data_IF_096631290794
#
_entry.id   IF_096631290794
#
_cell.length_a   1.000
_cell.length_b   1.000
_cell.length_c   1.000
_cell.angle_alpha   90.00
_cell.angle_beta   90.00
_cell.angle_gamma   90.00
#
_symmetry.space_group_name_H-M   'P 1'
#
loop_
_entity.id
_entity.type
_entity.pdbx_description
1 polymer ?
#
# COMPACT_ATOMS: atom_id res chain seq x y z
N UNK A 1 73.88 -13.67 52.94
CA UNK A 1 73.51 -12.63 52.05
C UNK A 1 72.69 -13.61 50.47
N UNK A 2 72.82 -14.34 50.38
CA UNK A 2 72.34 -15.66 48.92
C UNK A 2 70.30 -15.95 49.39
N UNK A 3 70.11 -16.38 50.48
CA UNK A 3 68.60 -16.86 50.75
C UNK A 3 67.91 -15.42 50.62
N UNK A 4 68.22 -14.64 51.75
CA UNK A 4 67.47 -12.98 51.92
C UNK A 4 67.31 -12.56 50.28
N UNK A 5 67.77 -12.38 49.41
CA UNK A 5 67.49 -12.17 47.83
C UNK A 5 66.38 -12.55 46.86
N UNK A 6 66.89 -14.42 47.26
CA UNK A 6 65.70 -14.88 46.78
C UNK A 6 64.43 -15.08 47.21
N UNK A 7 64.16 -14.37 48.34
CA UNK A 7 63.37 -14.63 49.50
C UNK A 7 62.42 -13.09 48.90
N UNK A 8 63.21 -12.24 48.82
CA UNK A 8 62.42 -11.06 48.25
C UNK A 8 62.12 -11.06 46.87
N UNK A 9 62.78 -11.65 46.00
CA UNK A 9 62.17 -11.64 44.80
C UNK A 9 60.92 -12.90 44.34
N UNK A 10 60.67 -13.92 45.82
CA UNK A 10 59.69 -14.46 45.30
C UNK A 10 58.33 -13.72 45.85
N UNK A 11 58.92 -12.83 47.10
CA UNK A 11 57.37 -12.21 47.55
C UNK A 11 57.42 -10.86 46.22
N UNK A 12 58.02 -10.20 45.69
CA UNK A 12 57.80 -9.02 45.08
C UNK A 12 56.97 -9.96 43.81
N UNK A 13 57.76 -10.99 43.11
CA UNK A 13 57.06 -11.49 41.97
C UNK A 13 55.36 -11.83 42.73
N UNK A 14 55.18 -12.33 43.45
CA UNK A 14 53.85 -12.83 43.98
C UNK A 14 52.87 -11.60 44.03
N UNK A 15 53.52 -10.47 45.11
CA UNK A 15 52.57 -9.14 44.62
C UNK A 15 52.53 -9.12 43.35
N UNK A 16 53.46 -9.01 42.38
CA UNK A 16 53.08 -7.98 40.77
C UNK A 16 51.96 -9.34 40.44
N UNK A 17 52.22 -10.64 40.91
CA UNK A 17 50.75 -11.44 40.09
C UNK A 17 49.59 -11.18 40.97
N UNK A 18 49.31 -10.93 42.08
CA UNK A 18 47.99 -10.21 43.02
C UNK A 18 48.13 -8.92 42.42
N UNK A 19 48.26 -8.11 42.11
CA UNK A 19 48.13 -6.57 41.54
C UNK A 19 47.88 -7.03 40.11
N UNK A 20 49.08 -7.73 39.13
CA UNK A 20 48.00 -7.95 37.87
C UNK A 20 46.35 -8.95 38.22
N UNK A 21 45.75 -9.93 38.95
CA UNK A 21 44.65 -10.42 39.06
C UNK A 21 43.96 -9.49 39.05
N UNK A 22 44.08 -8.46 40.05
CA UNK A 22 43.77 -7.70 40.93
C UNK A 22 42.79 -6.32 39.57
N UNK A 23 43.64 -5.85 39.02
CA UNK A 23 43.90 -5.11 37.78
C UNK A 23 42.61 -5.94 36.66
N UNK A 24 43.29 -7.30 36.41
CA UNK A 24 42.28 -7.73 35.16
C UNK A 24 40.77 -8.17 35.55
N UNK A 25 40.59 -8.06 37.35
CA UNK A 25 39.09 -8.35 37.67
C UNK A 25 38.59 -7.16 37.65
N UNK A 26 38.90 -6.07 37.86
CA UNK A 26 38.19 -4.57 38.10
C UNK A 26 38.31 -4.16 36.65
N UNK A 27 38.57 -4.82 35.39
CA UNK A 27 38.69 -4.63 33.95
C UNK A 27 37.39 -5.55 33.49
N UNK A 28 37.55 -6.52 34.26
CA UNK A 28 35.78 -7.65 33.52
C UNK A 28 34.82 -7.50 34.33
N UNK A 29 35.20 -6.81 35.51
CA UNK A 29 33.91 -6.32 35.98
C UNK A 29 33.29 -4.85 35.55
N UNK A 30 34.56 -3.82 35.46
CA UNK A 30 34.03 -2.78 34.34
C UNK A 30 33.49 -3.15 33.55
N UNK A 31 33.86 -3.85 32.39
CA UNK A 31 33.40 -4.17 31.11
C UNK A 31 32.19 -5.13 31.50
N UNK A 32 31.74 -6.02 32.03
CA UNK A 32 30.45 -6.35 32.59
C UNK A 32 29.35 -5.09 32.84
N UNK A 33 29.64 -4.39 33.58
CA UNK A 33 28.72 -3.00 33.97
C UNK A 33 28.29 -2.19 33.03
N UNK A 34 29.87 -2.27 31.82
CA UNK A 34 29.03 -1.58 30.64
C UNK A 34 28.40 -2.05 29.75
N UNK A 35 28.43 -3.56 29.70
CA UNK A 35 27.54 -4.67 28.77
C UNK A 35 26.16 -4.42 29.44
N UNK A 36 26.02 -4.34 30.63
CA UNK A 36 24.56 -3.99 31.36
C UNK A 36 24.40 -3.01 30.89
N UNK A 37 24.58 -1.74 30.64
CA UNK A 37 24.35 -0.46 30.91
C UNK A 37 23.77 -0.37 29.85
N UNK A 38 24.53 -0.90 28.60
CA UNK A 38 24.43 -0.75 26.94
C UNK A 38 23.03 -1.68 27.07
N UNK A 39 22.86 -2.74 26.99
CA UNK A 39 21.54 -3.89 27.25
C UNK A 39 20.38 -3.27 27.37
N UNK A 40 20.67 -1.90 28.93
CA UNK A 40 19.07 -1.79 29.28
C UNK A 40 18.74 -0.04 29.15
N UNK A 41 19.88 0.19 27.99
CA UNK A 41 19.31 1.51 27.53
C UNK A 41 19.11 1.06 25.84
N UNK A 42 19.58 -0.12 25.50
CA UNK A 42 18.77 -0.80 24.62
C UNK A 42 16.95 -1.02 24.37
N UNK A 43 16.70 -1.26 25.17
CA UNK A 43 15.80 -2.31 26.08
C UNK A 43 14.93 -1.23 26.39
N UNK A 44 14.93 0.39 26.94
CA UNK A 44 14.34 1.71 26.92
C UNK A 44 14.16 2.26 26.10
N UNK A 45 15.07 1.92 24.78
CA UNK A 45 14.72 3.09 23.30
C UNK A 45 13.67 2.25 22.57
N UNK A 46 13.57 0.30 23.09
CA UNK A 46 13.16 -0.52 22.18
C UNK A 46 11.26 -0.06 22.81
N UNK A 47 11.22 -0.16 24.24
CA UNK A 47 10.37 0.51 24.85
C UNK A 47 9.35 1.61 24.07
N UNK A 48 10.23 2.42 24.35
CA UNK A 48 9.44 4.28 23.80
C UNK A 48 8.93 3.68 22.21
N UNK A 49 9.97 2.84 21.85
CA UNK A 49 9.18 2.66 19.89
C UNK A 49 8.21 1.72 20.43
N UNK A 50 7.96 0.94 20.85
CA UNK A 50 6.93 0.32 21.06
C UNK A 50 5.63 0.85 21.52
N UNK A 51 5.60 1.92 22.46
CA UNK A 51 4.75 2.79 23.00
C UNK A 51 4.43 3.51 21.77
N UNK A 52 5.06 4.00 20.90
CA UNK A 52 4.37 5.09 19.47
C UNK A 52 3.92 3.99 18.80
N UNK A 53 3.61 2.54 18.62
CA UNK A 53 2.88 1.55 18.04
C UNK A 53 1.79 1.54 18.65
N UNK A 54 1.72 1.56 20.00
CA UNK A 54 0.42 1.48 20.57
C UNK A 54 -0.63 2.01 20.22
N UNK A 55 -0.69 3.32 20.22
CA UNK A 55 -2.27 4.13 19.73
C UNK A 55 -2.48 3.76 18.55
N UNK A 56 -1.43 3.63 17.37
CA UNK A 56 -2.12 2.94 16.33
C UNK A 56 -2.68 2.02 16.24
N UNK A 57 -2.00 0.42 17.00
CA UNK A 57 -2.79 -0.80 16.89
C UNK A 57 -4.05 -0.56 17.87
N UNK A 58 -4.22 0.16 19.06
CA UNK A 58 -5.07 0.08 19.55
C UNK A 58 -6.53 1.35 18.22
N UNK A 59 -5.84 1.96 17.28
CA UNK A 59 -7.21 2.63 16.77
C UNK A 59 -7.48 1.83 15.86
N UNK A 60 -6.63 0.51 14.98
CA UNK A 60 -6.60 -0.35 13.95
C UNK A 60 -7.71 -1.26 15.07
N UNK A 61 -7.77 -1.96 16.33
CA UNK A 61 -8.42 -2.56 16.99
C UNK A 61 -9.74 -2.06 16.90
N UNK A 62 -9.74 -0.81 17.55
CA UNK A 62 -11.03 -0.15 17.86
C UNK A 62 -11.78 -0.32 16.58
N UNK A 63 -11.36 0.72 15.30
CA UNK A 63 -11.75 0.90 14.14
C UNK A 63 -12.21 -0.62 12.77
N UNK A 64 -11.04 -1.30 13.13
CA UNK A 64 -10.93 -2.19 11.52
C UNK A 64 -11.52 -3.65 13.11
N UNK A 65 -11.20 -4.16 13.49
CA UNK A 65 -11.14 -5.53 14.24
C UNK A 65 -12.77 -5.54 15.41
N UNK A 66 -12.99 -4.20 15.60
CA UNK A 66 -14.13 -4.32 16.41
C UNK A 66 -15.53 -4.52 15.73
N UNK A 67 -15.45 -3.48 14.66
CA UNK A 67 -16.59 -3.73 13.84
C UNK A 67 -16.89 -5.43 13.04
N UNK A 68 -15.93 -5.91 12.92
CA UNK A 68 -15.67 -7.28 12.45
C UNK A 68 -16.74 -8.35 13.42
N UNK A 69 -16.92 -7.80 14.89
CA UNK A 69 -18.06 -8.48 15.29
C UNK A 69 -19.29 -8.74 14.97
N UNK A 70 -19.56 -7.42 14.56
CA UNK A 70 -20.76 -7.10 13.69
C UNK A 70 -21.16 -8.42 12.54
N UNK A 71 -20.00 -9.45 11.80
CA UNK A 71 -20.31 -10.66 11.35
C UNK A 71 -21.28 -11.36 12.08
N UNK A 72 -21.19 -11.51 13.39
CA UNK A 72 -22.39 -12.28 13.90
C UNK A 72 -23.66 -12.26 13.79
N UNK A 73 -23.95 -11.45 13.10
CA UNK A 73 -25.61 -10.41 12.90
C UNK A 73 -26.02 -11.30 11.24
N UNK A 74 -25.01 -12.18 10.52
CA UNK A 74 -25.17 -12.23 9.96
C UNK A 74 -25.31 -14.28 9.73
N UNK A 75 -25.40 -14.42 11.04
CA UNK A 75 -25.65 -15.82 11.30
C UNK A 75 -27.26 -15.98 12.31
N UNK A 76 -27.73 -14.37 12.40
CA UNK A 76 -28.51 -14.06 13.47
C UNK A 76 -29.97 -13.88 12.16
N UNK A 77 -31.45 -14.03 12.81
CA UNK A 77 -32.14 -13.03 12.60
C UNK A 77 -32.31 -11.58 13.53
N UNK A 78 -31.73 -10.78 12.92
CA UNK A 78 -31.51 -9.54 13.88
C UNK A 78 -33.12 -8.89 14.05
N UNK A 79 -33.18 -8.68 15.49
CA UNK A 79 -34.26 -7.80 15.38
C UNK A 79 -33.98 -6.56 16.63
N UNK A 80 -34.37 -5.30 15.89
CA UNK A 80 -33.82 -3.92 16.52
C UNK A 80 -34.54 -4.14 18.19
N UNK A 81 -35.14 -4.21 18.86
CA UNK A 81 -35.77 -4.99 19.84
C UNK A 81 -34.71 -5.64 20.76
N UNK A 82 -34.02 -6.44 20.34
CA UNK A 82 -33.56 -7.67 21.03
C UNK A 82 -32.03 -7.08 20.93
N UNK A 83 -31.61 -6.57 19.66
CA UNK A 83 -30.16 -5.84 19.71
C UNK A 83 -29.55 -7.16 19.01
N UNK A 84 -28.08 -7.02 19.47
CA UNK A 84 -27.05 -7.94 18.70
C UNK A 84 -27.13 -9.45 19.36
N UNK A 85 -26.93 -9.46 20.90
CA UNK A 85 -26.93 -10.57 21.41
C UNK A 85 -27.76 -11.39 21.93
N UNK A 86 -29.47 -10.43 21.54
CA UNK A 86 -30.98 -11.40 22.00
C UNK A 86 -31.37 -11.86 20.77
N UNK A 87 -31.18 -11.39 19.72
CA UNK A 87 -31.65 -11.90 18.42
C UNK A 87 -31.63 -13.44 17.89
N UNK A 88 -32.32 -13.79 17.41
CA UNK A 88 -32.22 -15.84 17.32
C UNK A 88 -31.09 -16.39 16.49
N UNK A 89 -30.61 -16.99 16.78
CA UNK A 89 -29.29 -17.47 15.93
C UNK A 89 -30.06 -18.41 14.94
N UNK A 90 -29.89 -18.30 13.88
CA UNK A 90 -30.34 -18.68 12.26
C UNK A 90 -29.38 -19.63 11.58
N UNK A 91 -28.01 -19.89 12.01
CA UNK A 91 -27.23 -19.97 11.22
C UNK A 91 -26.72 -19.60 10.07
N UNK A 92 -26.86 -20.41 8.97
CA UNK A 92 -26.41 -20.11 7.71
C UNK A 92 -27.95 -19.93 6.47
N UNK A 93 -28.92 -19.56 7.37
CA UNK A 93 -30.51 -19.25 6.56
C UNK A 93 -30.54 -18.19 5.71
N UNK A 94 -29.56 -17.07 6.74
CA UNK A 94 -29.28 -15.63 6.09
C UNK A 94 -28.69 -15.69 4.64
N UNK A 95 -27.58 -16.43 4.96
CA UNK A 95 -26.81 -16.99 3.19
C UNK A 95 -27.67 -17.64 2.25
N UNK A 96 -28.26 -18.66 2.74
CA UNK A 96 -29.23 -19.54 1.53
C UNK A 96 -29.94 -18.78 0.91
N UNK A 97 -30.87 -17.80 1.60
CA UNK A 97 -31.59 -16.96 1.11
C UNK A 97 -31.22 -15.62 -0.02
N UNK A 98 -29.84 -15.61 0.12
CA UNK A 98 -28.99 -14.45 -0.39
C UNK A 98 -28.86 -14.90 -1.85
N UNK A 99 -27.98 -15.88 -1.67
CA UNK A 99 -27.61 -16.88 -2.69
C UNK A 99 -28.57 -17.61 -3.63
N UNK A 100 -30.13 -17.31 -2.98
CA UNK A 100 -31.14 -17.81 -4.02
C UNK A 100 -32.40 -17.18 -4.80
N UNK A 101 -31.26 -15.57 -3.58
CA UNK A 101 -32.42 -14.09 -5.03
C UNK A 101 -32.19 -13.91 -6.32
N UNK A 102 -32.90 -13.88 -6.85
CA UNK A 102 -32.57 -13.20 -8.11
C UNK A 102 -31.96 -12.19 -8.46
N UNK A 103 -31.63 -11.14 -7.40
CA UNK A 103 -30.30 -10.18 -7.61
C UNK A 103 -28.55 -10.23 -7.30
N UNK A 104 -28.55 -12.09 -6.83
CA UNK A 104 -27.40 -12.57 -6.37
C UNK A 104 -26.34 -13.21 -7.57
N UNK A 105 -26.53 -13.16 -8.78
CA UNK A 105 -26.05 -13.61 -9.51
C UNK A 105 -25.50 -12.10 -11.15
N UNK A 106 -26.61 -11.01 -10.67
CA UNK A 106 -26.25 -10.04 -11.40
C UNK A 106 -25.44 -9.16 -10.20
N UNK A 107 -25.01 -9.38 -8.76
CA UNK A 107 -24.37 -8.69 -7.89
C UNK A 107 -23.14 -8.94 -8.37
N UNK A 108 -23.00 -10.60 -8.62
CA UNK A 108 -21.85 -11.35 -8.71
C UNK A 108 -21.46 -11.03 -10.07
N UNK A 109 -21.71 -10.82 -11.24
CA UNK A 109 -21.56 -10.79 -12.62
C UNK A 109 -21.06 -8.74 -12.56
N UNK A 110 -21.82 -8.50 -11.87
CA UNK A 110 -21.27 -6.74 -11.73
C UNK A 110 -20.49 -6.67 -11.00
N UNK A 111 -20.10 -6.90 -9.98
CA UNK A 111 -18.57 -6.95 -9.18
C UNK A 111 -17.69 -7.16 -9.82
N UNK A 112 -17.63 -8.90 -10.21
CA UNK A 112 -16.03 -9.57 -10.75
C UNK A 112 -16.05 -8.39 -12.40
N UNK A 113 -17.52 -8.39 -12.98
CA UNK A 113 -17.06 -7.73 -14.30
C UNK A 113 -16.24 -6.41 -14.80
N UNK A 114 -16.83 -5.63 -13.75
CA UNK A 114 -16.27 -4.37 -13.30
C UNK A 114 -15.11 -4.15 -12.74
N UNK A 115 -14.79 -5.22 -11.61
CA UNK A 115 -13.58 -5.31 -10.89
C UNK A 115 -12.59 -5.92 -12.48
N UNK A 116 -12.62 -6.75 -13.01
CA UNK A 116 -11.60 -7.03 -14.26
C UNK A 116 -11.64 -5.87 -15.23
N UNK A 117 -12.91 -5.28 -15.72
CA UNK A 117 -12.71 -4.24 -16.62
C UNK A 117 -11.91 -3.10 -15.79
N UNK A 118 -11.86 -2.83 -14.74
CA UNK A 118 -11.34 -1.26 -14.15
C UNK A 118 -9.36 -2.33 -13.69
N UNK A 119 -9.20 -3.53 -13.53
CA UNK A 119 -7.57 -4.14 -13.43
C UNK A 119 -7.06 -3.98 -14.87
N UNK A 120 -7.95 -4.72 -15.83
CA UNK A 120 -7.32 -4.84 -17.15
C UNK A 120 -7.06 -3.07 -17.70
N UNK A 121 -7.74 -2.35 -17.93
CA UNK A 121 -8.06 -0.72 -17.96
C UNK A 121 -6.76 -0.26 -17.50
N UNK A 122 -7.20 -0.09 -16.36
CA UNK A 122 -5.87 0.87 -15.41
C UNK A 122 -4.55 0.09 -15.80
N UNK A 123 -4.23 -1.49 -15.61
CA UNK A 123 -3.13 -1.80 -16.14
C UNK A 123 -2.37 -1.72 -17.51
N UNK A 124 -3.30 -1.60 -18.26
CA UNK A 124 -2.74 -1.57 -19.78
C UNK A 124 -2.21 -0.03 -19.98
N UNK A 125 -3.03 0.78 -19.63
CA UNK A 125 -3.06 2.43 -19.54
C UNK A 125 -2.07 2.93 -18.84
N UNK A 126 -1.69 2.72 -17.28
CA UNK A 126 -0.85 2.96 -16.43
C UNK A 126 1.21 2.06 -17.11
N UNK A 127 0.76 1.06 -17.71
CA UNK A 127 2.07 0.07 -18.09
C UNK A 127 2.02 1.36 -19.52
N UNK A 128 1.39 1.69 -20.28
CA UNK A 128 1.66 2.31 -21.60
C UNK A 128 2.14 3.92 -21.08
N UNK A 129 1.95 4.25 -20.02
CA UNK A 129 2.43 5.82 -19.58
C UNK A 129 3.32 5.70 -18.88
N UNK A 130 3.97 4.18 -18.26
CA UNK A 130 5.19 4.32 -17.38
C UNK A 130 5.83 3.92 -18.55
N UNK A 131 6.14 3.47 -19.82
CA UNK A 131 6.78 3.19 -21.36
C UNK A 131 7.48 4.85 -21.32
N UNK A 132 6.65 5.38 -21.47
CA UNK A 132 6.52 6.50 -22.16
C UNK A 132 7.13 7.36 -21.17
N UNK A 133 6.77 7.75 -19.82
CA UNK A 133 7.71 8.02 -19.01
C UNK A 133 9.36 7.57 -19.01
N UNK A 134 9.71 6.10 -19.37
CA UNK A 134 10.90 5.93 -19.43
C UNK A 134 11.91 6.62 -20.56
N UNK A 135 11.01 7.28 -21.35
CA UNK A 135 11.83 7.52 -22.58
C UNK A 135 11.92 8.82 -22.16
N UNK A 136 11.43 9.54 -21.59
CA UNK A 136 11.62 10.76 -21.11
C UNK A 136 13.01 11.14 -20.41
N UNK A 137 14.08 11.97 -21.46
CA UNK A 137 15.81 11.94 -20.62
C UNK A 137 15.38 12.91 -19.96
N UNK A 138 14.52 14.36 -19.48
CA UNK A 138 14.83 15.35 -19.27
C UNK A 138 14.13 15.27 -17.55
N UNK A 139 14.66 15.06 -16.63
CA UNK A 139 14.41 14.44 -15.10
C UNK A 139 13.29 15.71 -14.55
N UNK A 140 13.08 17.08 -15.05
CA UNK A 140 12.46 18.30 -14.79
C UNK A 140 10.79 17.98 -15.36
N UNK A 141 10.97 17.07 -16.69
CA UNK A 141 9.68 17.02 -17.53
C UNK A 141 8.89 15.36 -16.64
N UNK A 142 10.03 14.44 -16.45
CA UNK A 142 9.71 13.26 -15.35
C UNK A 142 8.83 13.61 -14.42
N UNK A 143 9.34 14.56 -13.48
CA UNK A 143 9.18 14.77 -12.33
C UNK A 143 7.52 16.07 -12.37
N UNK A 144 7.36 16.48 -13.35
CA UNK A 144 6.43 17.46 -13.74
C UNK A 144 5.35 16.15 -14.32
N UNK A 145 5.17 15.47 -15.08
CA UNK A 145 4.30 14.41 -15.53
C UNK A 145 3.98 13.26 -14.64
N UNK A 146 5.10 13.11 -13.90
CA UNK A 146 4.45 12.09 -12.83
C UNK A 146 3.51 13.00 -11.23
N UNK A 147 3.87 14.13 -11.05
CA UNK A 147 2.72 14.82 -10.09
C UNK A 147 2.16 15.10 -10.57
N UNK A 148 1.65 16.08 -12.48
CA UNK A 148 0.24 16.12 -12.75
C UNK A 148 -0.27 14.24 -12.60
N UNK A 149 -0.01 13.41 -12.82
CA UNK A 149 -0.74 12.00 -12.65
C UNK A 149 -1.24 11.85 -11.65
N UNK A 150 -0.32 11.89 -10.60
CA UNK A 150 -0.53 11.37 -8.67
C UNK A 150 -1.73 12.62 -8.37
N UNK A 151 -2.13 13.36 -8.72
CA UNK A 151 -2.42 14.60 -7.93
C UNK A 151 -3.74 13.94 -8.53
N UNK A 152 -4.80 13.47 -9.59
CA UNK A 152 -6.21 13.16 -9.47
C UNK A 152 -6.68 11.95 -7.98
N UNK A 153 -5.67 11.12 -7.91
CA UNK A 153 -5.23 10.47 -6.58
C UNK A 153 -6.05 10.78 -5.25
N UNK A 154 -5.66 11.81 -5.35
CA UNK A 154 -5.67 13.00 -3.94
C UNK A 154 -7.28 13.23 -3.84
N UNK A 155 -7.91 13.54 -5.08
CA UNK A 155 -9.14 13.75 -4.97
C UNK A 155 -10.33 12.74 -4.40
N UNK A 156 -10.80 13.30 -3.14
CA UNK A 156 -12.32 11.98 -3.06
C UNK A 156 -12.97 11.84 -3.78
N UNK A 157 -13.52 10.50 -3.55
CA UNK A 157 -14.86 9.62 -4.45
C UNK A 157 -16.09 11.04 -4.36
N UNK A 158 -16.22 11.27 -3.13
CA UNK A 158 -17.27 12.51 -3.18
C UNK A 158 -17.18 13.90 -4.14
N UNK A 159 -16.31 14.28 -4.23
CA UNK A 159 -15.85 15.49 -4.81
C UNK A 159 -15.62 14.89 -6.47
N UNK A 160 -15.44 13.28 -7.10
CA UNK A 160 -15.48 12.85 -8.26
C UNK A 160 -17.21 12.59 -8.61
N UNK A 161 -17.72 12.67 -7.59
CA UNK A 161 -19.68 12.34 -7.75
C UNK A 161 -19.88 13.75 -8.67
N UNK A 162 -19.50 14.42 -7.75
CA UNK A 162 -20.38 16.21 -7.76
C UNK A 162 -19.31 16.43 -9.20
N UNK A 163 -18.47 16.25 -9.80
CA UNK A 163 -17.96 16.17 -10.95
C UNK A 163 -18.79 15.72 -11.86
N UNK A 164 -18.78 14.32 -11.83
CA UNK A 164 -19.76 13.33 -12.59
C UNK A 164 -21.29 14.13 -13.08
N UNK A 165 -21.92 14.39 -11.64
CA UNK A 165 -22.80 15.17 -11.57
C UNK A 165 -22.91 16.32 -12.34
N UNK A 166 -22.29 17.60 -12.20
CA UNK A 166 -21.80 18.63 -12.90
C UNK A 166 -22.18 18.18 -14.37
N UNK A 167 -21.44 17.17 -14.77
CA UNK A 167 -21.15 17.04 -16.43
C UNK A 167 -22.28 16.10 -16.95
N UNK A 168 -23.04 15.22 -16.46
CA UNK A 168 -24.15 14.05 -16.44
C UNK A 168 -25.45 14.95 -15.97
N UNK A 169 -25.69 15.88 -15.76
CA UNK A 169 -27.27 16.35 -15.11
C UNK A 169 -28.20 16.23 -15.96
N UNK A 170 -29.17 15.77 -16.36
CA UNK A 170 -30.36 15.56 -16.77
C UNK A 170 -30.66 17.06 -17.65
N UNK A 171 -30.74 18.22 -16.14
CA UNK A 171 -31.43 19.83 -16.21
C UNK A 171 -30.16 20.48 -16.83
N UNK A 172 -28.97 20.30 -16.04
CA UNK A 172 -27.90 21.34 -16.08
C UNK A 172 -26.59 21.10 -16.22
N UNK A 173 -26.28 19.66 -17.24
CA UNK A 173 -25.19 18.74 -17.14
C UNK A 173 -24.83 19.80 -18.71
N UNK A 174 -23.04 19.50 -18.44
CA UNK A 174 -22.26 20.23 -19.34
C UNK A 174 -22.51 19.21 -20.99
N UNK A 175 -22.64 18.00 -21.01
CA UNK A 175 -22.69 17.38 -21.73
C UNK A 175 -24.11 17.23 -22.64
N UNK A 176 -25.09 17.42 -21.97
CA UNK A 176 -26.45 17.77 -22.03
C UNK A 176 -26.62 19.57 -22.97
N UNK A 177 -25.68 20.14 -22.16
CA UNK A 177 -25.69 21.54 -23.17
C UNK A 177 -25.04 21.75 -24.06
N UNK A 178 -23.67 20.69 -24.50
CA UNK A 178 -23.15 20.35 -26.04
C UNK A 178 -24.14 19.83 -26.77
N UNK A 179 -24.93 18.74 -26.44
CA UNK A 179 -25.87 17.79 -27.34
C UNK A 179 -27.00 19.27 -27.36
N UNK A 180 -27.80 20.20 -27.11
CA UNK A 180 -28.28 20.81 -27.51
C UNK A 180 -28.22 22.10 -28.45
N UNK A 181 -26.80 21.74 -28.37
CA UNK A 181 -26.01 23.01 -28.82
C UNK A 181 -25.93 22.22 -30.68
N UNK A 182 -25.62 21.07 -30.51
CA UNK A 182 -25.74 19.97 -31.69
C UNK A 182 -27.13 19.92 -33.07
N UNK A 183 -27.94 20.43 -31.83
CA UNK A 183 -29.22 19.95 -32.54
C UNK A 183 -29.93 18.94 -31.78
N UNK A 184 -29.65 18.34 -30.73
CA UNK A 184 -29.83 17.26 -29.95
C UNK A 184 -30.80 17.40 -28.74
N UNK A 185 -31.33 16.10 -28.75
CA UNK A 185 -32.46 16.22 -27.31
C UNK A 185 -31.92 15.76 -26.28
N UNK A 186 -31.79 16.21 -24.75
CA UNK A 186 -31.67 15.90 -23.48
C UNK A 186 -31.70 14.65 -23.21
N UNK A 187 -30.17 14.17 -22.64
CA UNK A 187 -30.64 12.32 -22.27
C UNK A 187 -30.43 12.38 -20.78
N UNK A 188 -31.19 11.73 -20.06
CA UNK A 188 -31.36 11.42 -18.50
C UNK A 188 -29.99 9.90 -18.58
N UNK A 189 -28.93 10.58 -18.35
CA UNK A 189 -27.98 9.60 -18.10
C UNK A 189 -27.82 8.75 -17.08
N UNK A 190 -28.69 8.98 -15.82
CA UNK A 190 -28.70 8.96 -14.28
C UNK A 190 -30.13 7.61 -14.96
N UNK A 191 -31.06 7.74 -15.44
CA UNK A 191 -31.76 6.57 -16.04
C UNK A 191 -31.49 6.02 -17.05
N UNK A 192 -29.80 5.46 -17.70
CA UNK A 192 -29.36 4.68 -18.63
C UNK A 192 -28.46 4.09 -18.26
N UNK A 193 -28.71 2.79 -16.91
CA UNK A 193 -27.89 2.09 -16.94
C UNK A 193 -26.84 1.40 -17.70
N UNK A 194 -26.59 1.77 -18.61
CA UNK A 194 -25.84 0.88 -19.88
C UNK A 194 -24.31 2.42 -19.71
N UNK A 195 -24.28 3.44 -19.74
CA UNK A 195 -23.20 4.16 -19.86
C UNK A 195 -22.31 3.90 -18.24
N UNK A 196 -23.09 3.65 -16.69
CA UNK A 196 -22.16 3.43 -15.59
C UNK A 196 -21.45 2.65 -16.14
N UNK A 197 -21.08 1.36 -16.10
CA UNK A 197 -19.75 1.01 -16.59
C UNK A 197 -18.26 1.62 -17.41
N UNK A 198 -18.83 2.42 -18.37
CA UNK A 198 -17.81 3.82 -19.25
C UNK A 198 -17.35 4.45 -18.16
N UNK A 199 -18.43 5.20 -17.82
CA UNK A 199 -18.23 6.11 -17.03
C UNK A 199 -17.60 6.12 -15.60
N UNK A 200 -17.89 5.05 -15.14
CA UNK A 200 -16.91 4.11 -13.40
C UNK A 200 -15.24 3.91 -14.09
N UNK A 201 -15.37 3.14 -15.31
CA UNK A 201 -14.22 2.83 -15.86
C UNK A 201 -12.85 4.08 -15.77
N UNK A 202 -13.77 5.02 -16.49
CA UNK A 202 -13.14 6.51 -16.64
C UNK A 202 -12.41 6.94 -15.73
N UNK A 203 -13.83 6.94 -14.80
CA UNK A 203 -13.32 8.08 -13.24
C UNK A 203 -12.20 6.84 -12.74
N UNK A 204 -12.06 5.32 -12.58
CA UNK A 204 -10.76 5.04 -11.90
C UNK A 204 -9.98 4.77 -12.69
N UNK A 205 -9.99 4.57 -13.58
CA UNK A 205 -8.40 5.13 -15.02
C UNK A 205 -7.88 6.23 -14.18
N UNK A 206 -8.92 7.26 -14.46
CA UNK A 206 -8.43 8.67 -14.33
C UNK A 206 -7.74 8.94 -12.72
N UNK A 207 -8.35 8.37 -11.69
CA UNK A 207 -7.75 8.80 -10.34
C UNK A 207 -6.59 7.50 -10.06
N UNK A 208 -6.89 5.98 -10.87
CA UNK A 208 -5.87 5.39 -10.51
C UNK A 208 -4.52 5.35 -11.08
N UNK A 209 -4.54 5.69 -12.62
CA UNK A 209 -3.56 5.08 -13.40
C UNK A 209 -2.39 5.70 -12.96
N UNK A 210 -2.27 7.30 -12.49
CA UNK A 210 -1.87 8.12 -12.04
C UNK A 210 -0.37 7.07 -10.98
N UNK A 211 -0.72 6.46 -10.36
CA UNK A 211 -0.19 5.95 -8.78
C UNK A 211 0.55 4.74 -9.56
N UNK A 212 -0.36 3.66 -10.40
CA UNK A 212 0.29 2.28 -10.49
C UNK A 212 0.63 2.76 -11.93
N UNK A 213 1.13 3.98 -12.84
CA UNK A 213 1.69 4.50 -13.46
C UNK A 213 3.48 4.08 -12.75
N UNK A 214 3.31 4.89 -11.93
CA UNK A 214 4.55 5.14 -11.08
C UNK A 214 5.32 4.07 -10.46
N UNK A 215 4.47 2.74 -10.01
CA UNK A 215 4.80 1.21 -9.83
C UNK A 215 5.66 0.82 -10.82
N UNK A 216 4.88 0.95 -12.03
CA UNK A 216 5.63 0.44 -13.33
C UNK A 216 6.56 1.26 -13.86
N UNK A 217 6.61 2.23 -13.88
CA UNK A 217 7.96 2.69 -14.30
C UNK A 217 9.20 2.63 -13.31
N UNK A 218 8.83 2.60 -11.58
CA UNK A 218 10.09 2.82 -10.85
C UNK A 218 10.26 1.05 -11.60
N UNK A 219 9.55 -0.09 -11.67
CA UNK A 219 9.85 -1.30 -11.82
C UNK A 219 11.01 -1.41 -13.31
N UNK A 220 10.68 -0.24 -14.21
CA UNK A 220 11.45 -0.33 -15.61
C UNK A 220 12.65 -0.05 -15.45
N UNK A 221 12.99 1.12 -14.08
CA UNK A 221 14.10 2.06 -14.12
C UNK A 221 15.18 0.73 -12.91
N UNK A 222 14.48 -0.16 -12.74
CA UNK A 222 15.55 -1.46 -12.17
C UNK A 222 15.76 -2.20 -13.32
N UNK A 223 15.50 -2.41 -14.44
CA UNK A 223 16.46 -2.95 -15.47
C UNK A 223 17.40 -2.98 -15.73
N UNK A 224 18.21 -3.48 -16.01
CA UNK A 224 19.78 -3.60 -16.16
C UNK A 224 20.15 -2.57 -17.65
N UNK A 225 21.18 -1.57 -17.93
CA UNK A 225 20.93 -1.30 -18.93
C UNK A 225 22.08 -1.99 -19.61
N UNK A 226 22.72 -2.88 -19.45
CA UNK A 226 23.68 -3.41 -20.42
C UNK A 226 22.23 -4.67 -21.45
N UNK A 227 21.22 -4.94 -20.69
CA UNK A 227 20.64 -5.60 -22.03
C UNK A 227 19.90 -4.62 -22.79
N UNK A 228 19.80 -3.34 -22.99
CA UNK A 228 19.21 -2.03 -23.46
C UNK A 228 20.72 -1.92 -24.67
N UNK A 229 21.89 -2.20 -24.01
CA UNK A 229 23.15 -1.53 -24.86
C UNK A 229 23.05 -3.09 -26.15
N UNK A 230 23.17 -4.03 -25.09
CA UNK A 230 23.17 -6.22 -26.46
C UNK A 230 22.10 -5.78 -26.84
N UNK A 231 21.04 -5.58 -27.17
CA UNK A 231 19.79 -5.28 -28.02
C UNK A 231 20.21 -4.26 -29.15
N UNK A 232 20.81 -2.76 -28.59
CA UNK A 232 21.49 -1.79 -29.64
C UNK A 232 21.99 -2.56 -30.66
N UNK A 233 23.29 -3.66 -30.19
CA UNK A 233 24.44 -3.52 -31.13
C UNK A 233 23.61 -4.94 -31.92
N UNK A 234 22.72 -5.51 -31.25
CA UNK A 234 21.69 -6.69 -32.17
C UNK A 234 20.83 -5.74 -32.90
N UNK A 235 20.10 -4.85 -33.35
CA UNK A 235 19.86 -3.45 -34.53
C UNK A 235 18.43 -3.87 -33.91
N UNK A 236 17.98 -4.35 -32.41
CA UNK A 236 16.73 -3.91 -32.19
C UNK A 236 16.20 -2.27 -32.11
N UNK A 237 14.97 -2.56 -32.63
CA UNK A 237 14.54 -1.51 -32.52
C UNK A 237 13.70 -0.97 -31.34
N UNK A 238 12.94 -0.09 -31.12
CA UNK A 238 11.90 0.72 -29.69
C UNK A 238 11.25 -0.33 -29.42
N UNK A 239 10.30 -0.92 -30.25
CA UNK A 239 9.58 -2.07 -30.20
C UNK A 239 9.99 -3.41 -29.56
N UNK A 240 10.83 -3.66 -30.42
CA UNK A 240 11.39 -4.97 -30.05
C UNK A 240 11.71 -4.87 -28.32
N UNK A 241 12.32 -3.54 -27.62
CA UNK A 241 13.03 -3.68 -26.75
C UNK A 241 11.96 -3.29 -25.43
N UNK A 242 10.70 -2.43 -26.05
CA UNK A 242 9.47 -3.16 -25.36
C UNK A 242 9.34 -3.96 -24.67
N UNK A 243 9.03 -5.03 -26.20
CA UNK A 243 8.23 -6.12 -25.99
C UNK A 243 8.93 -7.23 -25.45
N UNK A 244 10.12 -7.27 -25.41
CA UNK A 244 11.39 -8.15 -24.80
C UNK A 244 12.07 -7.87 -23.52
N UNK A 245 12.13 -6.80 -23.44
CA UNK A 245 12.89 -6.20 -22.16
C UNK A 245 11.68 -5.63 -21.03
N UNK A 246 11.08 -4.53 -21.51
CA UNK A 246 10.74 -4.04 -20.84
C UNK A 246 8.93 -4.56 -20.51
N UNK A 247 8.18 -5.55 -21.14
CA UNK A 247 6.92 -6.05 -20.91
C UNK A 247 7.49 -7.31 -20.17
N UNK A 248 8.58 -8.29 -20.14
CA UNK A 248 8.23 -9.47 -19.38
C UNK A 248 9.09 -8.91 -17.78
#
# INVERSE_FOLDING_TARGET
>A
YYKSTVIINSIKKENSERMFLRHMGETALKNEKKKTKKRLKFRKKELELYSLCVIPVLLIIAFCYVPMGGIIIAFKNYRYDKGIFGSDWVGFNNFKVFLQSRDFPKLIRNTVGMNAIFIITTTIIALAIAILLYQVTSRGMTKFYQTSLITPTFVSWVLVSYVVYALLSPEAGVVNAIIRRMGGENQNWYATPKIWPLVLTVCNAWKGVGMTSIYYYASLMGIDQTLFEAADIDGAGRWDKVRHIMLP
#
